data_IF_470606934346
#
_entry.id   IF_470606934346
#
_cell.length_a   1.000
_cell.length_b   1.000
_cell.length_c   1.000
_cell.angle_alpha   90.00
_cell.angle_beta   90.00
_cell.angle_gamma   90.00
#
_symmetry.space_group_name_H-M   'P 1'
#
loop_
_entity.id
_entity.type
_entity.pdbx_description
1 polymer ?
#
# COMPACT_ATOMS: atom_id res chain seq x y z
N UNK A 1 -5.63 10.11 -0.34
CA UNK A 1 -5.03 10.59 -1.68
C UNK A 1 -5.87 10.14 -2.91
N UNK A 2 -5.67 10.13 -3.99
CA UNK A 2 -6.17 9.69 -5.10
C UNK A 2 -5.32 8.62 -5.98
N UNK A 3 -6.08 7.58 -6.96
CA UNK A 3 -5.11 6.93 -7.40
C UNK A 3 -4.23 7.34 -8.27
N UNK A 4 -4.52 8.41 -9.11
CA UNK A 4 -4.40 9.55 -9.99
C UNK A 4 -2.92 10.28 -9.20
N UNK A 5 -2.77 10.71 -8.22
CA UNK A 5 -1.93 11.33 -6.97
C UNK A 5 -0.68 10.36 -6.78
N UNK A 6 -0.82 9.29 -6.27
CA UNK A 6 -0.45 8.02 -6.27
C UNK A 6 0.88 7.70 -7.59
N UNK A 7 -0.08 7.32 -8.53
CA UNK A 7 0.06 7.10 -10.03
C UNK A 7 1.64 8.16 -10.06
N UNK A 8 0.91 9.47 -10.37
CA UNK A 8 2.24 10.67 -10.62
C UNK A 8 3.06 10.56 -9.50
N UNK A 9 2.96 10.90 -8.30
CA UNK A 9 4.15 10.63 -7.69
C UNK A 9 5.23 9.50 -7.70
N UNK A 10 4.71 8.22 -7.77
CA UNK A 10 6.12 6.80 -8.19
C UNK A 10 6.27 7.42 -9.37
N UNK A 11 5.43 7.84 -10.77
CA UNK A 11 6.07 7.65 -12.13
C UNK A 11 7.17 9.24 -12.05
N UNK A 12 7.23 9.96 -10.75
CA UNK A 12 7.99 11.05 -11.00
C UNK A 12 9.22 10.67 -9.83
N UNK A 13 9.28 9.63 -9.38
CA UNK A 13 9.93 9.04 -8.03
C UNK A 13 10.07 10.00 -6.85
N UNK A 14 8.92 10.84 -6.95
CA UNK A 14 8.56 11.87 -5.38
C UNK A 14 8.56 10.78 -4.54
N UNK A 15 7.88 9.43 -4.26
CA UNK A 15 7.77 8.71 -3.48
C UNK A 15 7.97 6.95 -4.00
N UNK A 16 8.53 6.12 -3.50
CA UNK A 16 8.57 4.77 -4.37
C UNK A 16 7.59 4.11 -3.95
N UNK A 17 6.90 3.28 -4.69
CA UNK A 17 5.79 2.53 -4.94
C UNK A 17 6.29 1.55 -3.04
N UNK A 18 7.34 1.13 -2.63
CA UNK A 18 7.41 0.56 -1.46
C UNK A 18 6.58 1.29 -0.23
N UNK A 19 6.96 2.65 -0.33
CA UNK A 19 6.75 3.88 0.93
C UNK A 19 5.48 3.63 0.82
N UNK A 20 4.77 3.84 -0.62
CA UNK A 20 3.19 4.08 -0.72
C UNK A 20 2.43 2.31 0.39
N UNK A 21 2.90 1.45 -0.56
CA UNK A 21 2.23 -0.06 -0.09
C UNK A 21 2.43 0.00 1.49
N UNK A 22 3.25 0.67 2.00
CA UNK A 22 3.73 -0.14 3.47
C UNK A 22 2.73 0.92 4.10
N UNK A 23 2.72 2.28 3.58
CA UNK A 23 1.59 3.20 4.44
C UNK A 23 0.08 2.82 3.87
N UNK A 24 0.14 2.21 3.49
CA UNK A 24 -1.32 1.57 3.41
C UNK A 24 -1.98 -0.02 4.02
N UNK A 25 -0.47 -1.11 3.96
CA UNK A 25 -0.79 -2.01 5.30
C UNK A 25 -0.26 -1.99 6.27
N UNK A 26 -0.40 -0.32 6.92
CA UNK A 26 0.08 0.13 8.42
C UNK A 26 -1.23 0.55 8.96
N UNK A 27 -1.99 0.94 8.00
CA UNK A 27 -3.42 1.47 7.95
C UNK A 27 -4.33 0.31 8.29
N UNK A 28 -4.34 -0.89 7.27
CA UNK A 28 -4.90 -1.86 7.11
C UNK A 28 -4.79 -2.69 8.55
N UNK A 29 -3.69 -2.64 8.87
CA UNK A 29 -3.65 -3.59 10.57
C UNK A 29 -3.66 -2.74 11.80
N UNK A 30 -4.09 -1.13 11.52
CA UNK A 30 -4.51 -0.57 12.49
C UNK A 30 -6.45 -0.76 12.46
N UNK A 31 -6.79 -0.84 11.66
CA UNK A 31 -8.26 -0.47 11.38
C UNK A 31 -9.27 -1.69 11.27
N UNK A 32 -8.34 -2.82 10.76
CA UNK A 32 -8.90 -4.52 10.03
C UNK A 32 -9.61 -4.99 10.88
N UNK A 33 -8.88 -5.10 12.54
CA UNK A 33 -9.20 -5.59 14.13
C UNK A 33 -10.59 -5.21 13.92
N UNK A 34 -11.64 -4.31 13.43
CA UNK A 34 -12.61 -3.62 13.98
C UNK A 34 -13.45 -3.54 12.82
N UNK A 35 -13.04 -3.55 11.35
CA UNK A 35 -13.55 -3.57 10.08
C UNK A 35 -14.12 -4.99 9.99
N UNK A 36 -12.82 -5.27 9.97
CA UNK A 36 -12.58 -6.78 8.98
C UNK A 36 -12.98 -6.70 7.72
N UNK A 37 -12.66 -5.72 6.93
CA UNK A 37 -13.06 -5.79 5.30
C UNK A 37 -11.77 -6.42 4.97
N UNK A 38 -10.85 -7.23 5.41
CA UNK A 38 -10.08 -8.01 4.88
C UNK A 38 -10.01 -9.63 5.16
N UNK A 39 -10.03 -10.59 4.60
CA UNK A 39 -10.23 -12.04 5.09
C UNK A 39 -8.76 -12.78 4.96
N UNK A 40 -7.77 -11.74 4.03
CA UNK A 40 -6.16 -12.17 3.91
C UNK A 40 -6.12 -11.27 3.46
N UNK A 41 -4.79 -10.89 4.33
CA UNK A 41 -3.94 -9.71 3.61
C UNK A 41 -2.69 -10.21 2.98
N UNK A 42 -2.04 -10.14 1.73
CA UNK A 42 -0.97 -10.80 1.24
C UNK A 42 0.36 -9.87 1.19
N UNK A 43 0.77 -9.59 2.22
CA UNK A 43 1.88 -8.73 2.51
C UNK A 43 3.10 -8.84 1.79
N UNK A 44 3.73 -9.99 2.03
CA UNK A 44 4.98 -10.27 1.21
C UNK A 44 4.88 -10.38 -0.34
N UNK A 45 3.61 -10.99 -0.62
CA UNK A 45 3.06 -10.73 -2.13
C UNK A 45 3.49 -9.48 -2.68
N UNK A 46 2.71 -8.44 -1.91
CA UNK A 46 2.56 -7.08 -2.15
C UNK A 46 3.86 -6.40 -1.96
N UNK A 47 4.53 -7.07 -1.49
CA UNK A 47 5.88 -6.07 -1.02
C UNK A 47 6.77 -6.36 -2.47
N UNK A 48 6.87 -7.64 -2.68
CA UNK A 48 7.72 -8.48 -4.17
C UNK A 48 6.97 -7.74 -4.93
N UNK A 49 5.94 -7.54 -5.18
CA UNK A 49 5.62 -6.37 -6.32
C UNK A 49 5.75 -4.85 -6.32
N UNK A 50 5.80 -4.47 -5.09
CA UNK A 50 6.08 -3.21 -5.08
C UNK A 50 7.44 -2.69 -5.45
N UNK A 51 8.74 -4.15 -5.52
CA UNK A 51 10.01 -3.77 -5.72
C UNK A 51 10.39 -4.32 -7.09
N UNK A 52 9.57 -4.93 -7.75
CA UNK A 52 9.65 -5.28 -9.24
C UNK A 52 9.14 -4.34 -10.29
#
# INVERSE_FOLDING_TARGET
>A
MSARSIAADVASGARSAASVLDEHLDRVAERDDEIHAFNLVTEDKARAQAEA
#
